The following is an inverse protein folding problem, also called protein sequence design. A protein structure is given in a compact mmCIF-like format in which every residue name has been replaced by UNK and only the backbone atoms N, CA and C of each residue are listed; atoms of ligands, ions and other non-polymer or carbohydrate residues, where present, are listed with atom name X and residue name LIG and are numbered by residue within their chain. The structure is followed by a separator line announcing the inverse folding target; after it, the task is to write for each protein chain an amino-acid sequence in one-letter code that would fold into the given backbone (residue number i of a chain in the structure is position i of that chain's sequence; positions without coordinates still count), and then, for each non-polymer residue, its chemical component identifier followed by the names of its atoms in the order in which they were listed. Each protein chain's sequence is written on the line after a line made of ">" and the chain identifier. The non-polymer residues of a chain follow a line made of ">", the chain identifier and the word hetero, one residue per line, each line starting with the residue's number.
data_IF_421735698913
#
_entry.id   IF_421735698913
#
_cell.length_a   1.000
_cell.length_b   1.000
_cell.length_c   1.000
_cell.angle_alpha   90.00
_cell.angle_beta   90.00
_cell.angle_gamma   90.00
#
_symmetry.space_group_name_H-M   'P 1'
#
loop_
_entity.id
_entity.type
_entity.pdbx_description
1 polymer ?
#
# COMPACT_ATOMS: atom_id res chain seq x y z
N UNK A 1 -4.91 -23.07 -12.60
CA UNK A 1 -5.73 -21.28 -11.87
C UNK A 1 -5.10 -21.13 -10.98
N UNK A 2 -4.33 -19.69 -11.45
CA UNK A 2 -3.30 -19.11 -10.55
C UNK A 2 -3.94 -18.31 -9.69
N UNK A 3 -4.02 -18.65 -8.13
CA UNK A 3 -4.25 -18.29 -6.76
C UNK A 3 -3.65 -17.61 -5.67
N UNK A 4 -4.29 -16.57 -5.68
CA UNK A 4 -3.71 -15.33 -4.92
C UNK A 4 -3.86 -15.77 -3.12
N UNK A 5 -2.69 -15.82 -2.74
CA UNK A 5 -2.38 -16.27 -1.12
C UNK A 5 -3.29 -15.07 -0.52
N UNK A 6 -4.40 -16.11 0.66
CA UNK A 6 -5.15 -15.13 1.27
C UNK A 6 -4.61 -15.36 3.13
N UNK A 7 -4.84 -13.99 4.11
CA UNK A 7 -4.10 -14.31 5.41
C UNK A 7 -5.16 -13.45 6.04
N UNK A 8 -4.95 -13.70 7.71
CA UNK A 8 -6.23 -12.72 8.21
C UNK A 8 -4.62 -11.64 8.44
N UNK A 9 -5.49 -10.40 8.58
CA UNK A 9 -4.64 -9.53 9.34
C UNK A 9 -3.44 -9.53 10.46
N UNK A 10 -3.99 -10.24 11.23
CA UNK A 10 -2.99 -10.69 12.16
C UNK A 10 -1.85 -11.95 12.08
N UNK A 11 -1.53 -12.57 10.88
CA UNK A 11 -0.53 -13.10 10.20
C UNK A 11 0.65 -12.60 10.69
N UNK A 12 1.78 -13.40 10.79
CA UNK A 12 3.13 -12.06 10.47
C UNK A 12 3.42 -11.50 8.97
N UNK A 13 3.06 -12.61 8.22
CA UNK A 13 3.15 -12.33 6.86
C UNK A 13 2.35 -10.79 6.11
N UNK A 14 1.33 -11.08 7.10
CA UNK A 14 0.86 -9.60 6.95
C UNK A 14 1.70 -8.11 7.38
N UNK A 15 1.96 -8.34 8.84
CA UNK A 15 2.42 -7.42 9.97
C UNK A 15 3.70 -7.18 9.43
N UNK A 16 4.44 -8.25 8.72
CA UNK A 16 5.48 -7.61 8.01
C UNK A 16 5.46 -6.98 6.80
N UNK A 17 4.96 -7.65 5.74
CA UNK A 17 4.50 -6.53 4.93
C UNK A 17 4.25 -5.11 4.91
N UNK A 18 3.05 -5.25 5.66
CA UNK A 18 2.75 -3.98 6.37
C UNK A 18 3.51 -3.14 6.17
N UNK A 19 4.24 -3.38 7.74
CA UNK A 19 6.07 -2.75 8.08
C UNK A 19 6.73 -2.26 7.26
N UNK A 20 7.50 -3.17 6.20
CA UNK A 20 8.25 -2.68 5.23
C UNK A 20 7.48 -1.95 4.57
N UNK A 21 6.08 -2.18 3.95
CA UNK A 21 5.57 -0.50 2.71
C UNK A 21 5.66 0.28 3.47
N UNK A 22 5.50 0.32 4.83
CA UNK A 22 5.23 1.69 5.71
C UNK A 22 6.42 2.46 5.74
N UNK A 23 7.55 1.58 5.95
CA UNK A 23 8.74 1.83 6.09
C UNK A 23 9.49 2.44 4.79
N UNK A 24 9.45 1.56 3.53
CA UNK A 24 9.68 2.31 2.32
C UNK A 24 8.68 3.72 2.07
N UNK A 25 7.56 3.76 1.96
CA UNK A 25 6.81 4.77 1.79
C UNK A 25 7.48 6.04 2.53
N UNK A 26 7.91 5.98 3.90
CA UNK A 26 8.24 7.00 4.63
C UNK A 26 10.04 8.06 4.04
N UNK A 27 10.50 6.65 3.52
CA UNK A 27 11.65 6.41 2.51
C UNK A 27 11.44 7.77 1.15
N UNK A 28 10.27 7.11 0.64
CA UNK A 28 9.55 7.60 -0.58
C UNK A 28 9.21 9.36 -0.41
N UNK A 29 8.57 9.26 0.98
CA UNK A 29 8.01 10.61 0.95
C UNK A 29 8.78 11.68 1.27
N UNK A 30 10.12 11.48 1.75
CA UNK A 30 11.06 12.56 1.52
C UNK A 30 11.42 13.03 0.02
N UNK A 31 11.87 12.05 -0.82
CA UNK A 31 11.66 11.97 -2.45
C UNK A 31 10.59 13.10 -2.90
N UNK A 32 9.54 12.25 -2.72
CA UNK A 32 8.54 12.62 -3.24
C UNK A 32 8.08 13.84 -3.02
N UNK A 33 8.09 14.97 -2.01
CA UNK A 33 7.92 15.92 -1.14
C UNK A 33 9.32 17.29 -2.32
N UNK A 34 10.55 16.33 -2.22
CA UNK A 34 11.89 17.25 -2.65
C UNK A 34 11.54 17.59 -4.13
N UNK A 35 11.18 16.06 -5.14
CA UNK A 35 10.66 16.49 -6.01
C UNK A 35 9.91 17.66 -6.95
N UNK A 36 8.15 17.11 -6.02
CA UNK A 36 7.73 18.36 -6.09
C UNK A 36 7.39 19.75 -5.44
N UNK A 37 8.62 19.82 -5.23
CA UNK A 37 9.15 21.18 -4.27
C UNK A 37 7.98 21.77 -3.40
N UNK A 38 7.51 20.66 -2.51
CA UNK A 38 6.77 21.01 -1.35
C UNK A 38 7.73 21.21 -0.15
N UNK A 39 7.01 22.33 0.36
CA UNK A 39 8.18 22.63 1.84
C UNK A 39 7.46 23.27 3.09
N UNK A 40 7.80 23.53 4.04
CA UNK A 40 7.24 23.77 5.56
C UNK A 40 5.47 22.83 5.53
N UNK A 41 4.39 23.94 5.49
CA UNK A 41 3.20 23.22 5.63
C UNK A 41 2.54 22.76 4.62
N UNK A 42 3.10 23.20 3.05
CA UNK A 42 2.75 21.94 1.72
C UNK A 42 3.16 20.91 1.80
N UNK A 43 4.02 20.48 2.76
CA UNK A 43 4.92 18.91 2.68
C UNK A 43 3.52 18.04 2.87
N UNK A 44 3.69 17.00 2.13
CA UNK A 44 3.29 15.89 2.26
C UNK A 44 3.47 15.10 3.61
N UNK A 45 2.44 14.34 4.32
CA UNK A 45 2.99 13.47 5.23
C UNK A 45 2.48 12.13 5.49
N UNK A 46 2.97 11.35 5.94
CA UNK A 46 3.14 10.20 5.86
C UNK A 46 1.32 9.45 5.67
N UNK A 47 0.56 10.21 6.73
CA UNK A 47 -0.64 9.49 6.14
C UNK A 47 -1.25 10.36 4.87
N UNK A 48 -0.76 11.22 4.37
CA UNK A 48 -1.58 11.52 2.81
C UNK A 48 -0.57 10.66 1.63
N UNK A 49 0.40 9.81 2.16
CA UNK A 49 0.79 9.09 1.25
C UNK A 49 0.02 7.63 1.41
N UNK A 50 -0.44 7.45 2.37
CA UNK A 50 -0.69 5.97 2.79
C UNK A 50 -2.68 6.04 2.02
N UNK A 51 -2.94 7.12 2.93
CA UNK A 51 -4.53 6.88 2.44
C UNK A 51 -5.16 6.72 0.49
N UNK A 52 -4.16 7.55 -0.56
CA UNK A 52 -4.77 7.36 -1.98
C UNK A 52 -3.69 6.43 -2.45
N UNK A 53 -2.21 6.30 -2.26
CA UNK A 53 -1.10 5.55 -3.12
C UNK A 53 -1.35 4.30 -2.69
N UNK A 54 -1.31 3.44 -1.62
CA UNK A 54 -1.06 2.44 -1.40
C UNK A 54 -2.10 1.33 -1.57
N UNK A 55 -3.16 2.00 -0.96
CA UNK A 55 -4.76 1.56 -0.81
C UNK A 55 -5.08 0.92 -2.47
N UNK A 56 -6.38 2.17 -3.02
CA UNK A 56 -7.00 2.63 -3.76
C UNK A 56 -6.10 2.51 -5.07
N UNK A 57 -5.25 3.41 -5.25
CA UNK A 57 -4.19 3.04 -6.28
C UNK A 57 -3.70 1.75 -6.65
N UNK A 58 -3.01 1.39 -5.54
CA UNK A 58 -2.19 -0.34 -5.54
C UNK A 58 -3.58 -1.29 -6.15
N UNK A 59 -4.40 -1.44 -5.49
CA UNK A 59 -6.02 -2.26 -6.51
C UNK A 59 -6.13 -2.21 -7.78
N UNK A 60 -5.87 -0.63 -7.95
CA UNK A 60 -6.56 -0.11 -9.33
C UNK A 60 -5.32 -0.67 -10.42
N UNK A 61 -4.03 -0.11 -9.92
CA UNK A 61 -3.00 -0.54 -10.73
C UNK A 61 -2.70 -2.50 -10.36
N UNK A 62 -3.46 -3.31 -9.71
CA UNK A 62 -3.52 -4.73 -9.58
C UNK A 62 -4.20 -5.23 -10.34
N UNK A 63 -5.42 -4.56 -10.72
CA UNK A 63 -6.73 -4.86 -11.79
C UNK A 63 -6.16 -4.63 -13.28
N UNK A 64 -5.45 -4.11 -13.17
CA UNK A 64 -4.64 -3.45 -15.35
C UNK A 64 -3.75 -5.01 -14.85
N UNK A 65 -2.84 -4.48 -14.01
CA UNK A 65 -1.26 -5.07 -13.82
C UNK A 65 -1.11 -6.55 -13.97
N UNK A 66 -2.42 -7.59 -13.43
CA UNK A 66 -2.43 -8.88 -13.14
C UNK A 66 -4.02 -9.33 -13.82
N UNK A 67 -3.70 -9.60 -15.03
CA UNK A 67 -5.17 -9.89 -15.98
C UNK A 67 -5.44 -11.51 -15.62
N UNK A 68 -4.69 -12.35 -14.68
CA UNK A 68 -5.30 -13.47 -14.74
C UNK A 68 -6.11 -13.44 -13.12
N UNK A 69 -5.54 -12.46 -11.98
CA UNK A 69 -6.07 -12.08 -11.25
C UNK A 69 -7.12 -11.17 -10.42
N UNK A 70 -6.68 -9.93 -11.53
CA UNK A 70 -6.79 -8.92 -11.17
C UNK A 70 -6.56 -8.10 -9.60
N UNK A 71 -6.54 -8.84 -8.66
CA UNK A 71 -6.08 -8.40 -7.37
C UNK A 71 -4.35 -8.27 -6.81
N UNK A 72 -4.16 -7.87 -5.72
CA UNK A 72 -2.93 -7.81 -5.26
C UNK A 72 -1.86 -9.46 -5.17
N UNK A 73 -0.90 -8.86 -4.80
CA UNK A 73 -0.03 -10.32 -4.91
C UNK A 73 -0.62 -11.25 -3.30
N UNK A 74 -0.87 -10.92 -2.36
CA UNK A 74 -1.38 -10.71 -1.02
C UNK A 74 -3.11 -10.63 -0.73
N UNK A 75 -3.89 -11.48 -0.39
CA UNK A 75 -4.88 -11.25 0.07
C UNK A 75 -5.63 -10.76 1.46
N UNK A 76 -5.76 -9.84 2.24
CA UNK A 76 -6.59 -10.09 3.17
C UNK A 76 -7.50 -10.44 3.86
N UNK A 77 -7.77 -11.55 4.59
CA UNK A 77 -8.93 -12.11 4.72
C UNK A 77 -9.76 -10.38 6.11
N UNK A 78 -10.08 -9.47 5.66
CA UNK A 78 -10.93 -8.70 6.52
C UNK A 78 -12.23 -8.45 6.36
N UNK A 79 -13.44 -7.67 7.23
CA UNK A 79 -14.17 -7.14 7.16
C UNK A 79 -14.09 -5.90 6.80
N UNK A 80 -13.24 -5.03 6.68
CA UNK A 80 -12.83 -3.84 6.22
C UNK A 80 -12.45 -3.26 8.14
N UNK A 81 -12.67 -3.87 9.28
CA UNK A 81 -12.52 -3.62 10.29
C UNK A 81 -11.19 -2.79 10.75
N UNK A 82 -9.94 -4.17 10.06
CA UNK A 82 -8.37 -3.73 10.40
C UNK A 82 -8.07 -3.23 9.59
N UNK A 83 -7.47 -2.12 9.53
CA UNK A 83 -6.43 -1.19 8.37
C UNK A 83 -5.02 -1.74 8.15
#
# INVERSE_FOLDING_TARGET
>A
MEVVPMFTADDDVIVEWRAVTVGLLDELLEQVNKLLRLNGPDKLTLAQMLEAGSWKGGREIAEVSRPNTKEPPIMILSDGTVF
#
